data_IF_014877540513
#
_entry.id   IF_014877540513
#
_cell.length_a   1.000
_cell.length_b   1.000
_cell.length_c   1.000
_cell.angle_alpha   90.00
_cell.angle_beta   90.00
_cell.angle_gamma   90.00
#
_symmetry.space_group_name_H-M   'P 1'
#
loop_
_entity.id
_entity.type
_entity.pdbx_description
1 polymer ?
#
# COMPACT_ATOMS: atom_id res chain seq x y z
N UNK A 1 23.86 -17.66 18.43
CA UNK A 1 22.28 -17.17 18.47
C UNK A 1 21.91 -18.87 17.39
N UNK A 2 20.67 -18.55 17.35
CA UNK A 2 20.11 -20.18 17.10
C UNK A 2 19.57 -19.69 15.99
N UNK A 3 19.34 -20.77 15.22
CA UNK A 3 18.59 -20.71 14.31
C UNK A 3 16.80 -20.52 14.11
N UNK A 4 16.69 -20.75 14.77
CA UNK A 4 15.42 -21.27 15.64
C UNK A 4 14.81 -19.33 15.58
N UNK A 5 15.70 -18.39 16.34
CA UNK A 5 15.42 -17.11 17.26
C UNK A 5 15.11 -16.61 15.44
N UNK A 6 16.00 -16.69 13.90
CA UNK A 6 15.33 -16.67 12.74
C UNK A 6 14.25 -16.67 12.26
N UNK A 7 14.01 -18.33 12.25
CA UNK A 7 12.80 -18.67 12.15
C UNK A 7 11.77 -17.91 12.62
N UNK A 8 11.74 -17.89 13.90
CA UNK A 8 10.66 -16.98 15.14
C UNK A 8 10.69 -15.33 14.14
N UNK A 9 12.19 -14.73 14.14
CA UNK A 9 11.93 -13.50 13.25
C UNK A 9 11.21 -13.58 11.38
N UNK A 10 11.16 -14.28 11.19
CA UNK A 10 10.42 -14.65 9.33
C UNK A 10 9.15 -14.58 9.99
N UNK A 11 8.66 -15.93 11.11
CA UNK A 11 7.15 -15.98 11.06
C UNK A 11 6.81 -14.40 11.51
N UNK A 12 6.98 -13.37 12.56
CA UNK A 12 7.04 -12.21 12.58
C UNK A 12 6.61 -11.29 11.53
N UNK A 13 7.43 -11.32 10.68
CA UNK A 13 7.65 -10.96 9.51
C UNK A 13 6.65 -11.06 8.66
N UNK A 14 6.35 -12.26 8.24
CA UNK A 14 5.39 -12.75 7.88
C UNK A 14 3.77 -12.05 8.27
N UNK A 15 3.52 -12.27 9.74
CA UNK A 15 2.89 -11.59 10.23
C UNK A 15 2.32 -9.88 10.35
N UNK A 16 3.50 -9.04 10.26
CA UNK A 16 3.32 -7.71 9.76
C UNK A 16 3.25 -7.27 8.04
N UNK A 17 3.65 -7.98 7.63
CA UNK A 17 3.29 -7.96 6.11
C UNK A 17 1.66 -8.55 5.52
N UNK A 18 0.78 -9.46 6.66
CA UNK A 18 -0.17 -9.48 6.21
C UNK A 18 -0.58 -8.66 6.96
N UNK A 19 -0.58 -8.34 7.92
CA UNK A 19 -1.63 -6.82 8.47
C UNK A 19 -1.16 -5.65 7.47
N UNK A 20 0.14 -5.55 7.24
CA UNK A 20 0.09 -4.75 6.05
C UNK A 20 -1.22 -5.14 4.56
N UNK A 21 -1.05 -5.92 3.99
CA UNK A 21 -2.07 -6.21 3.28
C UNK A 21 -3.65 -6.22 3.75
N UNK A 22 -3.82 -6.34 5.01
CA UNK A 22 -5.25 -6.05 5.39
C UNK A 22 -5.44 -4.34 5.32
N UNK A 23 -4.34 -3.78 5.54
CA UNK A 23 -4.24 -2.32 5.13
C UNK A 23 -4.34 -1.81 4.17
N UNK A 24 -3.45 -2.20 2.81
CA UNK A 24 -3.59 -2.07 1.67
C UNK A 24 -4.61 -2.69 0.81
N UNK A 25 -5.92 -3.41 1.64
CA UNK A 25 -7.13 -3.68 1.11
C UNK A 25 -7.98 -2.90 1.27
N UNK A 26 -8.53 -2.36 2.54
CA UNK A 26 -8.75 -1.43 3.01
C UNK A 26 -8.81 -0.44 2.58
N UNK A 27 -7.41 0.05 2.00
CA UNK A 27 -7.12 1.44 1.76
C UNK A 27 -7.96 1.48 0.20
N UNK A 28 -7.90 0.41 -0.61
CA UNK A 28 -8.63 0.21 -2.07
C UNK A 28 -10.33 0.65 -1.89
N UNK A 29 -10.65 -0.02 -0.90
CA UNK A 29 -11.99 -0.06 -0.47
C UNK A 29 -12.36 1.55 -0.47
N UNK A 30 -11.86 2.00 0.38
CA UNK A 30 -11.94 3.53 1.02
C UNK A 30 -11.79 4.59 -0.02
N UNK A 31 -10.92 4.67 -1.13
CA UNK A 31 -10.76 4.74 -2.36
C UNK A 31 -11.72 4.53 -3.15
N UNK A 32 -12.58 3.37 -3.48
CA UNK A 32 -13.32 3.23 -4.14
C UNK A 32 -15.20 3.94 -3.68
N UNK A 33 -14.84 4.05 -2.19
CA UNK A 33 -15.82 5.04 -1.54
C UNK A 33 -15.82 6.22 -1.79
N UNK A 34 -15.01 6.88 -2.17
CA UNK A 34 -14.93 7.84 -1.50
C UNK A 34 -14.51 8.53 -0.29
N UNK A 35 -14.21 7.71 0.98
CA UNK A 35 -13.79 7.88 2.23
C UNK A 35 -12.39 7.95 2.43
N UNK A 36 -12.48 9.70 2.30
CA UNK A 36 -11.32 10.44 2.25
C UNK A 36 -10.74 9.85 3.90
N UNK A 37 -11.25 10.10 4.91
CA UNK A 37 -11.09 9.65 6.44
C UNK A 37 -10.41 8.86 6.85
N UNK A 38 -10.96 7.35 5.82
CA UNK A 38 -10.98 5.87 6.33
C UNK A 38 -9.25 5.85 5.46
N UNK A 39 -9.27 6.62 4.12
CA UNK A 39 -8.22 6.18 3.48
C UNK A 39 -6.74 7.15 4.12
N UNK A 40 -6.92 8.54 4.54
CA UNK A 40 -5.90 9.29 5.36
C UNK A 40 -5.57 7.94 6.50
N UNK A 41 -6.62 7.19 7.32
CA UNK A 41 -5.77 6.45 8.32
C UNK A 41 -5.32 5.15 7.80
N UNK A 42 -5.44 5.01 6.72
CA UNK A 42 -4.58 3.44 6.02
C UNK A 42 -3.45 4.09 5.52
N UNK A 43 -3.40 5.37 4.81
CA UNK A 43 -1.69 6.05 4.73
C UNK A 43 -0.91 5.91 5.58
N UNK A 44 -1.60 6.56 6.95
CA UNK A 44 -0.86 7.07 8.31
C UNK A 44 -0.22 5.58 8.65
N UNK A 45 -1.30 4.11 8.36
CA UNK A 45 -0.51 3.04 9.01
C UNK A 45 0.72 2.52 7.90
N UNK A 46 0.29 2.36 6.87
CA UNK A 46 1.33 2.26 5.94
C UNK A 46 2.41 3.03 5.98
N UNK A 47 2.35 4.25 6.12
CA UNK A 47 3.93 4.95 7.06
C UNK A 47 4.66 4.24 7.80
N UNK A 48 3.49 4.02 9.19
CA UNK A 48 4.30 3.67 10.39
C UNK A 48 4.75 1.96 9.55
N UNK A 49 4.26 1.11 9.02
CA UNK A 49 4.58 0.25 9.02
C UNK A 49 5.95 0.08 8.00
N UNK A 50 5.81 1.13 6.95
CA UNK A 50 7.43 1.33 6.27
C UNK A 50 8.38 1.61 6.68
N UNK A 51 8.16 2.27 8.04
CA UNK A 51 9.17 2.99 9.02
C UNK A 51 9.65 1.31 9.76
N UNK A 52 8.80 0.36 10.16
CA UNK A 52 9.38 -0.94 10.86
C UNK A 52 9.97 -1.39 10.15
N UNK A 53 9.37 -1.70 8.84
CA UNK A 53 10.61 -2.41 8.07
C UNK A 53 11.51 -2.38 7.84
N UNK A 54 11.91 -1.05 7.49
CA UNK A 54 13.36 -0.59 7.57
C UNK A 54 13.99 -1.09 8.80
N UNK A 55 13.47 -0.90 10.20
CA UNK A 55 13.81 -1.44 11.20
C UNK A 55 13.87 -3.07 11.37
N UNK A 56 13.29 -3.89 10.94
CA UNK A 56 13.61 -5.35 10.75
C UNK A 56 14.47 -5.71 9.43
N UNK A 57 14.45 -4.70 8.31
CA UNK A 57 15.79 -5.09 7.58
C UNK A 57 16.91 -5.08 8.62
N UNK A 58 16.95 -3.99 8.89
CA UNK A 58 18.43 -4.02 9.55
C UNK A 58 18.69 -5.08 10.67
N UNK A 59 17.44 -5.64 11.27
CA UNK A 59 17.32 -6.81 11.96
C UNK A 59 17.38 -8.37 11.76
N UNK A 60 17.35 -8.48 10.26
CA UNK A 60 16.95 -9.30 9.57
C UNK A 60 18.44 -9.31 9.26
N UNK A 61 19.58 -8.38 8.48
CA UNK A 61 21.05 -8.25 8.53
C UNK A 61 21.85 -9.12 9.56
N UNK A 62 21.41 -8.38 10.75
CA UNK A 62 21.77 -8.83 11.87
C UNK A 62 21.89 -10.28 12.07
N UNK A 63 20.47 -10.80 12.41
CA UNK A 63 20.20 -12.37 12.41
C UNK A 63 21.12 -13.18 11.15
N UNK A 64 21.16 -13.21 10.18
CA UNK A 64 21.69 -13.17 8.76
C UNK A 64 23.85 -13.43 9.15
N UNK A 65 24.04 -12.26 9.32
CA UNK A 65 25.00 -12.52 9.92
C UNK A 65 25.61 -13.53 10.63
N UNK A 66 25.19 -13.51 11.71
CA UNK A 66 25.52 -13.75 12.98
C UNK A 66 25.06 -15.38 12.57
N UNK A 67 24.29 -16.08 11.79
CA UNK A 67 24.45 -17.26 11.09
C UNK A 67 25.48 -17.73 9.97
N UNK A 68 25.91 -16.80 9.70
CA UNK A 68 27.05 -16.92 8.23
C UNK A 68 26.37 -16.99 7.03
N UNK A 69 25.25 -16.45 6.82
CA UNK A 69 23.90 -16.84 6.23
C UNK A 69 23.64 -15.64 5.25
N UNK A 70 24.39 -14.64 5.49
CA UNK A 70 24.13 -13.20 4.32
C UNK A 70 24.10 -13.33 2.94
N UNK A 71 24.78 -13.99 2.38
CA UNK A 71 24.45 -14.25 1.03
C UNK A 71 23.74 -15.23 0.48
N UNK A 72 22.84 -16.24 1.02
CA UNK A 72 21.69 -17.02 1.31
C UNK A 72 20.60 -16.11 0.65
N UNK A 73 20.31 -16.68 -0.52
CA UNK A 73 18.69 -15.92 -0.61
C UNK A 73 17.76 -16.94 -0.02
N UNK A 74 16.52 -16.09 0.13
CA UNK A 74 15.69 -16.51 1.57
C UNK A 74 14.52 -18.13 0.60
N UNK A 75 14.86 -18.21 -0.70
CA UNK A 75 14.45 -18.93 -1.06
C UNK A 75 15.32 -20.43 -0.75
N UNK A 76 16.59 -20.47 -0.93
CA UNK A 76 17.54 -21.13 -0.65
C UNK A 76 17.50 -21.93 0.96
N UNK A 77 17.25 -20.61 1.59
CA UNK A 77 17.51 -20.69 3.03
C UNK A 77 16.74 -22.59 3.74
N UNK A 78 15.96 -22.97 3.26
CA UNK A 78 15.49 -24.78 3.65
C UNK A 78 16.69 -25.72 3.36
N UNK A 79 17.70 -25.36 2.62
CA UNK A 79 18.82 -26.14 2.24
C UNK A 79 19.75 -25.81 2.81
N UNK A 80 20.19 -24.51 4.46
CA UNK A 80 20.83 -24.49 5.25
C UNK A 80 19.99 -24.44 6.15
N UNK A 81 18.94 -25.17 6.76
CA UNK A 81 18.21 -25.04 7.84
C UNK A 81 18.96 -26.69 8.36
N UNK A 82 18.73 -26.47 9.78
CA UNK A 82 19.25 -28.05 10.70
C UNK A 82 17.87 -28.84 10.64
N UNK A 83 18.12 -30.29 10.55
CA UNK A 83 17.57 -31.33 9.82
C UNK A 83 16.22 -31.08 10.51
N UNK A 84 16.30 -31.15 11.83
CA UNK A 84 15.04 -30.75 12.47
C UNK A 84 13.88 -29.38 12.44
N UNK A 85 14.63 -28.51 11.78
CA UNK A 85 13.48 -26.92 11.54
C UNK A 85 13.43 -27.18 9.90
N UNK A 86 13.91 -28.06 9.21
CA UNK A 86 13.77 -27.90 7.31
C UNK A 86 12.62 -27.44 7.38
N UNK A 87 11.55 -28.61 7.67
CA UNK A 87 10.11 -28.40 7.45
C UNK A 87 9.82 -27.22 7.99
N UNK A 88 9.81 -26.88 8.98
CA UNK A 88 8.97 -25.72 9.28
C UNK A 88 9.37 -24.11 8.72
N UNK A 89 10.98 -23.97 8.12
CA UNK A 89 11.78 -23.51 7.42
C UNK A 89 11.16 -23.19 6.09
N UNK A 90 10.98 -24.13 5.53
CA UNK A 90 10.27 -24.66 4.18
C UNK A 90 8.99 -23.55 4.20
N UNK A 91 8.18 -24.16 4.95
CA UNK A 91 6.45 -23.90 5.07
C UNK A 91 6.95 -22.04 5.50
N UNK A 92 7.73 -21.54 6.53
CA UNK A 92 7.26 -20.08 7.03
C UNK A 92 8.26 -19.21 5.41
N UNK A 93 9.23 -19.49 4.78
CA UNK A 93 9.61 -18.99 3.45
C UNK A 93 8.61 -18.78 2.54
N UNK A 94 7.92 -20.00 2.53
CA UNK A 94 6.88 -19.82 1.10
C UNK A 94 6.05 -19.33 1.18
N UNK A 95 5.18 -19.31 3.06
CA UNK A 95 4.33 -18.25 3.17
C UNK A 95 4.85 -16.70 2.84
N UNK A 96 5.72 -16.45 3.76
CA UNK A 96 6.89 -15.14 4.09
C UNK A 96 6.60 -14.57 2.08
N UNK A 97 7.36 -15.07 0.97
CA UNK A 97 6.86 -15.00 -0.31
C UNK A 97 5.77 -15.10 -0.70
N UNK A 98 4.81 -15.56 -0.71
CA UNK A 98 3.07 -15.47 -0.83
C UNK A 98 2.69 -14.35 -0.12
N UNK A 99 2.77 -14.11 0.49
CA UNK A 99 2.40 -12.84 1.78
C UNK A 99 2.54 -11.05 0.37
N UNK A 100 4.17 -11.28 0.36
CA UNK A 100 4.74 -10.31 0.07
C UNK A 100 4.14 -10.02 -1.65
N UNK A 101 4.07 -11.28 -2.68
CA UNK A 101 3.14 -11.02 -3.61
C UNK A 101 2.49 -10.71 -3.61
N UNK A 102 1.33 -10.86 -2.44
CA UNK A 102 0.00 -10.66 -2.68
C UNK A 102 0.00 -8.72 -2.18
N UNK A 103 0.66 -8.66 -0.99
CA UNK A 103 1.33 -6.92 -0.61
C UNK A 103 1.17 -6.23 -2.08
N UNK A 104 2.26 -6.58 -2.12
CA UNK A 104 2.84 -5.69 -3.36
C UNK A 104 1.80 -5.70 -4.72
N UNK A 105 1.17 -6.55 -4.94
CA UNK A 105 -0.22 -6.52 -5.75
C UNK A 105 -0.97 -5.31 -5.37
N UNK A 106 -1.50 -5.54 -3.92
CA UNK A 106 -2.62 -4.69 -3.46
C UNK A 106 -1.91 -3.41 -3.40
N UNK A 107 -0.45 -3.25 -2.77
CA UNK A 107 -0.14 -1.75 -3.22
C UNK A 107 -0.26 -0.96 -4.75
N UNK A 108 0.25 -2.20 -5.45
CA UNK A 108 0.21 -1.61 -6.83
C UNK A 108 -1.14 -1.47 -7.58
N UNK A 109 -2.68 -2.18 -7.02
CA UNK A 109 -3.57 -1.48 -7.20
C UNK A 109 -4.18 -0.76 -6.79
N UNK A 110 -4.17 -0.51 -5.39
CA UNK A 110 -4.35 0.93 -4.46
C UNK A 110 -4.03 2.18 -5.06
N UNK A 111 -2.57 2.29 -5.62
CA UNK A 111 -1.62 3.23 -6.34
C UNK A 111 -2.41 3.63 -7.46
N UNK A 112 -2.28 2.24 -8.54
CA UNK A 112 -3.40 2.70 -9.91
C UNK A 112 -4.69 3.54 -9.69
N UNK A 113 -5.45 3.11 -8.71
CA UNK A 113 -6.62 3.54 -8.48
C UNK A 113 -6.86 4.79 -8.13
N UNK A 114 -6.20 5.11 -7.08
CA UNK A 114 -5.22 6.29 -6.72
C UNK A 114 -5.40 7.17 -7.67
N UNK A 115 -3.89 6.86 -8.48
CA UNK A 115 -3.86 8.09 -9.36
C UNK A 115 -5.13 8.13 -10.59
N UNK A 116 -5.88 7.34 -10.99
CA UNK A 116 -7.00 7.18 -11.86
C UNK A 116 -8.02 8.35 -10.97
N UNK A 117 -8.07 7.75 -9.71
CA UNK A 117 -9.41 9.11 -9.09
C UNK A 117 -8.92 10.42 -8.90
N UNK A 118 -7.69 10.95 -8.90
CA UNK A 118 -6.91 12.40 -9.01
C UNK A 118 -7.40 12.47 -10.48
N UNK A 119 -7.05 11.84 -11.58
CA UNK A 119 -6.93 12.66 -12.89
C UNK A 119 -8.73 12.97 -12.89
N UNK A 120 -9.87 12.20 -12.42
CA UNK A 120 -11.13 12.03 -12.45
C UNK A 120 -11.23 13.69 -12.03
N UNK A 121 -10.28 13.75 -10.42
CA UNK A 121 -11.18 15.08 -9.83
C UNK A 121 -10.53 16.30 -10.81
N UNK A 122 -9.15 16.36 -11.60
CA UNK A 122 -8.87 17.31 -11.96
C UNK A 122 -9.11 17.52 -12.93
N UNK A 123 -9.74 16.36 -14.24
CA UNK A 123 -10.67 16.86 -14.85
C UNK A 123 -12.22 17.37 -15.03
N UNK A 124 -12.76 17.19 -13.75
CA UNK A 124 -13.80 17.96 -12.95
C UNK A 124 -13.68 19.60 -13.15
N UNK A 125 -12.44 19.74 -12.76
CA UNK A 125 -11.75 20.93 -11.68
C UNK A 125 -11.76 21.92 -13.13
N UNK A 126 -10.91 21.43 -14.15
CA UNK A 126 -10.92 21.96 -15.13
C UNK A 126 -12.00 22.57 -15.83
N UNK A 127 -12.78 21.70 -15.99
CA UNK A 127 -14.73 21.47 -16.52
C UNK A 127 -15.03 22.71 -15.85
N UNK A 128 -15.08 22.84 -14.59
CA UNK A 128 -15.68 23.35 -13.76
C UNK A 128 -15.30 25.08 -13.77
N UNK A 129 -14.18 25.19 -14.68
CA UNK A 129 -13.52 26.81 -14.51
C UNK A 129 -14.17 27.84 -14.98
N UNK A 130 -13.84 29.25 -14.87
CA UNK A 130 -14.78 30.65 -15.04
C UNK A 130 -15.26 30.53 -16.24
N UNK A 131 -14.98 29.50 -17.61
CA UNK A 131 -16.02 29.54 -18.71
C UNK A 131 -17.12 28.95 -18.28
N UNK A 132 -17.90 28.33 -17.84
CA UNK A 132 -19.43 27.78 -16.92
C UNK A 132 -19.93 28.74 -16.34
N UNK A 133 -19.72 29.89 -16.04
CA UNK A 133 -20.48 31.06 -15.19
C UNK A 133 -20.87 32.21 -16.40
N UNK A 134 -20.36 31.77 -17.50
CA UNK A 134 -20.60 33.43 -18.58
C UNK A 134 -21.80 32.94 -19.48
N UNK A 135 -22.47 31.58 -19.05
CA UNK A 135 -23.51 31.48 -20.25
C UNK A 135 -25.07 31.79 -19.69
N UNK A 136 -25.14 32.30 -18.25
CA UNK A 136 -26.58 32.49 -17.59
C UNK A 136 -27.31 34.03 -17.78
N UNK A 137 -26.04 34.95 -18.61
CA UNK A 137 -26.63 36.44 -18.63
C UNK A 137 -27.17 36.47 -20.07
N UNK A 138 -28.30 36.26 -20.62
CA UNK A 138 -29.08 36.26 -21.72
C UNK A 138 -30.47 36.60 -21.43
N UNK A 139 -31.40 37.64 -21.15
CA UNK A 139 -31.95 38.32 -21.56
C UNK A 139 -33.33 38.70 -20.45
N UNK A 140 -33.98 39.80 -20.40
CA UNK A 140 -34.02 40.53 -21.64
C UNK A 140 -34.18 41.62 -21.04
N UNK A 141 -34.24 42.79 -23.05
CA UNK A 141 -33.91 44.02 -23.22
C UNK A 141 -35.48 44.44 -22.81
N UNK A 142 -35.98 44.84 -22.01
CA UNK A 142 -37.26 45.45 -21.97
C UNK A 142 -37.20 47.10 -22.92
N UNK A 143 -36.83 47.82 -24.00
CA UNK A 143 -37.64 48.68 -24.80
C UNK A 143 -39.06 48.57 -24.02
N UNK A 144 -39.16 50.05 -23.39
CA UNK A 144 -40.42 50.92 -23.49
C UNK A 144 -40.57 51.82 -23.93
N UNK A 145 -40.95 52.33 -25.06
CA UNK A 145 -40.45 53.54 -25.52
C UNK A 145 -41.30 54.64 -25.06
N UNK A 146 -41.37 55.92 -25.58
CA UNK A 146 -42.18 57.01 -25.06
C UNK A 146 -43.50 57.52 -25.54
N UNK A 147 -44.22 57.80 -24.57
CA UNK A 147 -45.35 59.37 -24.87
C UNK A 147 -47.04 58.47 -25.46
N UNK A 148 -47.75 59.28 -24.11
CA UNK A 148 -48.91 60.02 -24.70
C UNK A 148 -49.37 60.87 -23.77
#
# INVERSE_FOLDING_TARGET
>A
MEFKDYLTFLQKLHQELTDLNAVEQKKIAAVQAGDLDTLDACMKQEQAATMSLRGQEQRRNQLLKQLGLEQIPLRELPRHAPDALRSETQQTVERLMRTYQVLSSAQGAARTLMESDLRKIERQLERGGPAARKSSEKGPAHTTDFRA
#
